data_IF_813104529963
#
_entry.id   IF_813104529963
#
_cell.length_a   1.000
_cell.length_b   1.000
_cell.length_c   1.000
_cell.angle_alpha   90.00
_cell.angle_beta   90.00
_cell.angle_gamma   90.00
#
_symmetry.space_group_name_H-M   'P 1'
#
loop_
_entity.id
_entity.type
_entity.pdbx_description
1 polymer ?
#
# COMPACT_ATOMS: atom_id res chain seq x y z
N UNK A 1 11.97 25.40 11.05
CA UNK A 1 11.19 24.40 10.36
C UNK A 1 11.68 22.50 10.38
N UNK A 2 10.48 21.90 10.99
CA UNK A 2 10.63 20.37 11.07
C UNK A 2 11.04 19.88 10.18
N UNK A 3 11.65 18.76 9.88
CA UNK A 3 11.54 17.37 8.90
C UNK A 3 10.55 17.47 7.68
N UNK A 4 9.35 17.30 8.65
CA UNK A 4 8.15 16.77 7.78
C UNK A 4 7.27 18.20 7.26
N UNK A 5 7.85 19.99 7.59
CA UNK A 5 7.54 20.55 6.88
C UNK A 5 8.31 21.11 5.98
N UNK A 6 9.52 21.09 6.13
CA UNK A 6 9.94 20.83 4.72
C UNK A 6 9.81 19.53 3.88
N UNK A 7 9.63 18.38 4.07
CA UNK A 7 9.22 17.66 3.15
C UNK A 7 7.70 18.02 2.42
N UNK A 8 7.59 18.58 3.39
CA UNK A 8 5.67 19.23 2.16
C UNK A 8 5.96 20.43 1.77
N UNK A 9 7.02 21.49 2.12
CA UNK A 9 7.26 22.49 1.48
C UNK A 9 7.90 21.57 -0.46
N UNK A 10 8.64 20.68 -0.05
CA UNK A 10 9.44 20.32 -1.31
C UNK A 10 8.01 19.50 -2.31
N UNK A 11 7.41 18.97 -1.34
CA UNK A 11 5.74 18.23 -2.45
C UNK A 11 5.23 19.39 -2.76
N UNK A 12 5.03 20.62 -2.45
CA UNK A 12 4.49 21.79 -2.40
C UNK A 12 4.97 22.27 -3.95
N UNK A 13 6.59 22.08 -4.11
CA UNK A 13 7.29 22.86 -5.24
C UNK A 13 7.47 22.03 -6.10
N UNK A 14 7.23 20.45 -6.05
CA UNK A 14 6.83 19.93 -7.42
C UNK A 14 5.29 20.06 -7.56
N UNK A 15 4.15 20.53 -6.77
CA UNK A 15 3.05 20.83 -7.26
C UNK A 15 3.33 22.25 -8.55
N UNK A 16 3.96 23.17 -7.85
CA UNK A 16 4.26 23.92 -8.71
C UNK A 16 4.93 23.90 -10.27
N UNK A 17 5.83 23.28 -10.50
CA UNK A 17 6.80 22.49 -11.59
C UNK A 17 5.39 21.30 -12.15
N UNK A 18 5.22 20.93 -11.56
CA UNK A 18 3.32 20.62 -12.33
C UNK A 18 2.95 21.10 -12.92
N UNK A 19 2.49 22.05 -12.17
CA UNK A 19 1.37 22.43 -12.95
C UNK A 19 1.78 23.67 -14.38
N UNK A 20 3.19 23.58 -14.27
CA UNK A 20 3.98 24.48 -15.39
C UNK A 20 3.66 23.29 -16.79
N UNK A 21 3.21 22.11 -16.67
CA UNK A 21 3.39 21.15 -17.79
C UNK A 21 2.16 21.89 -18.42
N UNK A 22 1.98 21.55 -19.80
CA UNK A 22 1.01 21.91 -20.85
C UNK A 22 -0.12 21.12 -20.67
N UNK A 23 -1.46 20.98 -20.76
CA UNK A 23 -2.70 20.36 -20.42
C UNK A 23 -2.41 19.56 -21.65
N UNK A 24 -1.58 20.10 -23.13
CA UNK A 24 -1.85 19.01 -24.42
C UNK A 24 -0.95 18.13 -24.35
N UNK A 25 0.02 18.18 -23.45
CA UNK A 25 1.29 17.21 -23.61
C UNK A 25 0.41 15.88 -22.73
N UNK A 26 1.04 14.52 -23.85
CA UNK A 26 1.31 13.25 -22.48
C UNK A 26 1.96 12.83 -21.78
N UNK A 27 1.66 12.82 -20.72
CA UNK A 27 2.38 12.59 -19.89
C UNK A 27 2.69 10.93 -19.34
N UNK A 28 4.21 10.41 -19.37
CA UNK A 28 4.73 9.29 -19.19
C UNK A 28 4.33 8.82 -17.94
N UNK A 29 3.52 7.78 -17.30
CA UNK A 29 3.64 7.08 -16.05
C UNK A 29 4.22 5.86 -16.32
N UNK A 30 5.15 5.58 -14.84
CA UNK A 30 5.49 4.44 -14.86
C UNK A 30 5.68 4.24 -13.11
N UNK A 31 5.10 2.74 -12.88
CA UNK A 31 5.00 2.44 -11.45
C UNK A 31 5.48 1.24 -11.10
N UNK A 32 5.65 0.66 -9.86
CA UNK A 32 5.91 -0.38 -9.32
C UNK A 32 4.59 -1.38 -9.58
N UNK A 33 5.38 -2.90 -9.65
CA UNK A 33 4.27 -3.61 -9.51
C UNK A 33 3.27 -4.36 -8.29
N UNK A 34 3.88 -4.04 -7.06
CA UNK A 34 3.25 -4.49 -5.79
C UNK A 34 2.40 -3.42 -5.37
N UNK A 35 1.52 -3.82 -4.53
CA UNK A 35 0.73 -3.18 -3.89
C UNK A 35 0.90 -1.61 -3.76
N UNK A 36 1.79 -1.21 -3.32
CA UNK A 36 2.33 0.33 -2.98
C UNK A 36 2.34 0.59 -3.91
N UNK A 37 3.48 0.52 -5.21
CA UNK A 37 3.19 0.90 -6.63
C UNK A 37 1.71 1.17 -7.26
N UNK A 38 0.95 -0.05 -7.34
CA UNK A 38 -0.50 -0.22 -7.66
C UNK A 38 -1.34 0.94 -7.27
N UNK A 39 -1.42 0.94 -6.00
CA UNK A 39 -1.72 2.17 -5.37
C UNK A 39 -1.46 3.07 -5.53
N UNK A 40 0.09 3.69 -5.74
CA UNK A 40 0.52 5.21 -6.26
C UNK A 40 0.31 5.31 -7.83
N UNK A 41 0.25 4.32 -8.69
CA UNK A 41 -0.16 4.14 -9.86
C UNK A 41 -1.85 4.89 -10.14
N UNK A 42 -2.76 4.34 -9.07
CA UNK A 42 -4.08 4.48 -8.94
C UNK A 42 -4.29 6.26 -8.88
N UNK A 43 -3.44 6.44 -7.31
CA UNK A 43 -3.72 7.78 -7.00
C UNK A 43 -3.30 8.79 -8.16
N UNK A 44 -1.84 8.48 -9.39
CA UNK A 44 -1.88 9.35 -9.87
C UNK A 44 -2.68 9.21 -11.19
N UNK A 45 -3.12 8.23 -11.43
CA UNK A 45 -4.07 8.01 -12.32
C UNK A 45 -5.58 9.01 -11.93
N UNK A 46 -6.34 8.75 -10.83
CA UNK A 46 -6.88 9.73 -10.05
C UNK A 46 -6.91 11.38 -10.56
N UNK A 47 -5.54 11.59 -9.74
CA UNK A 47 -5.12 12.67 -10.08
C UNK A 47 -5.10 13.19 -11.88
N UNK A 48 -4.22 13.07 -12.46
CA UNK A 48 -4.77 12.96 -13.89
C UNK A 48 -5.64 13.61 -14.27
N UNK A 49 -7.20 12.46 -14.04
CA UNK A 49 -8.23 12.13 -14.85
C UNK A 49 -8.61 13.85 -14.28
N UNK A 50 -8.66 13.76 -12.65
CA UNK A 50 -9.30 14.99 -12.17
C UNK A 50 -8.87 16.60 -12.55
N UNK A 51 -7.36 16.43 -13.19
CA UNK A 51 -6.87 17.60 -13.88
C UNK A 51 -6.57 17.63 -15.25
N UNK A 52 -7.83 16.93 -15.67
CA UNK A 52 -8.11 16.60 -17.16
C UNK A 52 -7.15 16.69 -17.90
N UNK A 53 -5.67 15.61 -17.63
CA UNK A 53 -4.54 15.11 -18.44
C UNK A 53 -4.25 13.84 -19.45
N UNK A 54 -3.72 13.85 -20.06
CA UNK A 54 -3.37 12.87 -20.96
C UNK A 54 -2.12 11.70 -20.66
N UNK A 55 -2.36 10.92 -20.08
CA UNK A 55 -1.19 9.80 -19.49
C UNK A 55 -1.34 8.86 -20.58
N UNK A 56 -0.26 8.04 -20.37
CA UNK A 56 0.09 6.75 -20.54
C UNK A 56 0.80 6.33 -19.50
N UNK A 57 0.22 4.84 -19.32
CA UNK A 57 0.99 4.28 -18.01
C UNK A 57 1.74 2.62 -18.47
N UNK A 58 2.88 2.41 -17.46
CA UNK A 58 3.51 1.60 -17.25
C UNK A 58 3.58 0.99 -16.15
N UNK A 59 3.54 -0.70 -15.80
CA UNK A 59 4.10 -1.26 -14.18
C UNK A 59 4.78 -1.88 -14.77
N UNK A 60 5.83 -1.90 -13.83
CA UNK A 60 7.56 -2.37 -14.17
C UNK A 60 7.93 -3.16 -12.78
N UNK A 61 8.28 -3.57 -13.07
CA UNK A 61 8.93 -5.24 -11.52
C UNK A 61 10.19 -4.37 -11.32
N UNK A 62 11.46 -3.64 -11.97
CA UNK A 62 12.10 -3.10 -11.18
C UNK A 62 12.74 -2.19 -12.71
N UNK A 63 13.21 -0.91 -12.11
CA UNK A 63 14.31 -0.37 -12.95
C UNK A 63 15.12 -0.98 -13.65
N UNK A 64 15.74 -1.19 -14.46
CA UNK A 64 17.23 -1.61 -15.00
C UNK A 64 17.95 -0.58 -16.21
N UNK A 65 18.55 -0.62 -16.26
CA UNK A 65 19.46 0.29 -16.94
C UNK A 65 18.45 0.30 -18.85
N UNK A 66 18.48 -1.09 -18.87
CA UNK A 66 17.63 -1.32 -20.39
C UNK A 66 16.79 -0.89 -20.53
N UNK A 67 15.57 -0.87 -19.21
CA UNK A 67 14.28 -0.35 -19.40
C UNK A 67 13.99 0.66 -19.27
N UNK A 68 15.14 1.84 -18.06
CA UNK A 68 15.22 3.12 -18.39
C UNK A 68 15.88 3.89 -19.88
N UNK A 69 16.29 3.18 -20.90
CA UNK A 69 17.37 3.08 -21.64
C UNK A 69 15.96 3.05 -22.71
N UNK A 70 15.18 2.30 -23.03
CA UNK A 70 13.70 2.15 -23.48
C UNK A 70 12.55 3.26 -23.31
N UNK A 71 12.65 3.80 -22.11
CA UNK A 71 11.47 4.14 -21.93
C UNK A 71 12.31 5.95 -22.38
N UNK A 72 13.52 6.53 -21.67
CA UNK A 72 14.48 7.45 -22.43
C UNK A 72 13.92 7.52 -24.41
N UNK A 73 13.77 6.38 -24.82
CA UNK A 73 13.66 6.51 -26.56
C UNK A 73 12.47 7.11 -26.85
N UNK A 74 11.37 7.11 -25.58
CA UNK A 74 9.61 6.78 -25.89
C UNK A 74 9.66 8.93 -26.35
N UNK A 75 8.86 8.76 -27.33
CA UNK A 75 8.75 10.12 -27.67
C UNK A 75 8.14 11.28 -26.80
N UNK A 76 7.88 10.71 -25.01
CA UNK A 76 7.58 11.36 -24.43
C UNK A 76 8.06 12.67 -23.75
N UNK A 77 7.54 14.14 -23.54
CA UNK A 77 8.38 15.13 -23.20
C UNK A 77 8.58 15.05 -21.49
N UNK A 78 7.13 14.19 -20.57
CA UNK A 78 7.11 14.36 -19.56
C UNK A 78 7.27 13.19 -18.88
N UNK A 79 7.64 12.68 -17.95
CA UNK A 79 7.94 11.42 -17.12
C UNK A 79 7.18 11.48 -16.21
N UNK A 80 6.79 10.72 -14.77
CA UNK A 80 6.35 10.61 -13.56
C UNK A 80 6.71 8.78 -13.23
N UNK A 81 7.31 9.07 -12.36
CA UNK A 81 7.89 7.42 -11.53
C UNK A 81 7.36 8.09 -10.36
N UNK A 82 6.57 6.54 -9.88
CA UNK A 82 5.75 6.49 -8.78
C UNK A 82 6.34 5.35 -8.08
N UNK A 83 6.67 5.45 -6.61
CA UNK A 83 7.11 4.21 -5.89
C UNK A 83 8.50 3.44 -6.71
N UNK A 84 9.04 4.36 -7.25
CA UNK A 84 10.76 3.63 -8.03
C UNK A 84 11.05 4.91 -8.65
N UNK A 85 12.49 4.97 -8.76
CA UNK A 85 13.61 5.96 -9.12
C UNK A 85 14.36 6.56 -8.30
N UNK A 86 14.38 5.99 -7.04
CA UNK A 86 15.59 6.71 -6.22
C UNK A 86 16.20 6.32 -6.04
N UNK A 87 16.72 4.54 -6.64
CA UNK A 87 18.08 4.16 -6.68
C UNK A 87 18.68 4.24 -8.55
N UNK A 88 18.26 4.96 -8.92
CA UNK A 88 18.44 5.05 -10.38
C UNK A 88 19.08 6.65 -10.58
N UNK A 89 18.53 7.50 -9.82
CA UNK A 89 18.47 8.51 -9.83
C UNK A 89 19.70 9.51 -10.96
N UNK A 90 20.66 8.92 -10.65
CA UNK A 90 22.17 9.36 -11.49
C UNK A 90 21.83 8.52 -12.92
N UNK A 91 21.70 7.55 -13.10
CA UNK A 91 21.12 7.41 -14.75
C UNK A 91 19.65 7.92 -15.28
N UNK A 92 18.93 7.69 -14.43
CA UNK A 92 17.82 8.79 -14.47
C UNK A 92 18.08 10.59 -15.58
N UNK A 93 18.93 11.09 -14.98
CA UNK A 93 19.14 12.23 -15.05
C UNK A 93 20.23 12.29 -16.43
N UNK A 94 21.12 10.85 -16.29
CA UNK A 94 21.90 11.04 -17.51
C UNK A 94 21.02 10.58 -18.62
N UNK A 95 19.84 9.69 -18.89
CA UNK A 95 19.19 9.48 -20.22
C UNK A 95 18.14 9.90 -20.68
N UNK A 96 17.28 11.14 -19.10
CA UNK A 96 16.23 11.58 -19.67
C UNK A 96 16.59 13.36 -19.78
N UNK A 97 18.24 13.86 -20.78
CA UNK A 97 18.51 15.04 -21.14
C UNK A 97 17.02 15.47 -21.71
N UNK A 98 16.75 16.67 -21.49
CA UNK A 98 15.62 17.73 -22.59
C UNK A 98 14.50 16.93 -22.55
N UNK A 99 13.94 16.40 -20.82
CA UNK A 99 12.97 15.19 -20.63
C UNK A 99 12.32 16.26 -19.19
N UNK A 100 11.60 16.56 -19.22
CA UNK A 100 11.42 16.40 -17.82
C UNK A 100 10.42 15.55 -16.85
N UNK A 101 11.02 15.35 -15.42
CA UNK A 101 11.06 13.89 -14.83
C UNK A 101 10.55 14.06 -13.52
N UNK A 102 9.47 13.58 -12.92
CA UNK A 102 8.95 13.60 -11.99
C UNK A 102 9.36 12.13 -10.74
N UNK A 103 9.94 12.09 -9.85
CA UNK A 103 10.27 11.12 -9.09
C UNK A 103 9.49 11.02 -7.59
N UNK A 104 8.43 10.09 -7.69
CA UNK A 104 7.46 10.47 -5.93
C UNK A 104 7.61 8.87 -5.66
N UNK A 105 8.70 8.72 -4.88
CA UNK A 105 9.43 7.20 -4.41
C UNK A 105 9.83 7.82 -2.62
N UNK A 106 9.90 6.38 -1.91
CA UNK A 106 9.43 6.61 -0.39
C UNK A 106 11.62 5.80 -0.11
N UNK A 107 11.62 4.93 -1.10
CA UNK A 107 12.98 4.13 -1.24
C UNK A 107 14.09 4.30 -0.62
N UNK A 108 15.48 4.30 0.00
CA UNK A 108 16.43 4.36 0.44
C UNK A 108 17.47 5.12 -1.26
N UNK A 109 17.12 6.34 -1.61
CA UNK A 109 18.05 6.87 -2.88
C UNK A 109 19.79 6.99 -2.88
N UNK A 110 20.02 6.60 -3.99
CA UNK A 110 21.25 6.65 -4.52
C UNK A 110 22.12 7.79 -4.04
N UNK A 111 21.05 9.25 -4.25
CA UNK A 111 21.74 10.18 -3.63
C UNK A 111 20.58 11.09 -2.89
N UNK A 112 20.84 12.21 -2.53
CA UNK A 112 19.86 12.85 -1.97
C UNK A 112 19.17 13.64 -2.49
N UNK A 113 19.81 14.28 -3.56
CA UNK A 113 19.32 15.48 -4.11
C UNK A 113 19.52 14.83 -6.10
N UNK A 114 18.86 15.18 -6.80
CA UNK A 114 18.82 15.49 -8.09
C UNK A 114 20.09 17.09 -8.57
N UNK A 115 20.97 16.49 -9.60
CA UNK A 115 22.15 17.48 -9.97
C UNK A 115 20.69 18.61 -11.54
N UNK A 116 20.18 17.54 -12.12
CA UNK A 116 19.58 18.28 -13.12
C UNK A 116 18.52 19.14 -12.75
N UNK A 117 18.43 20.23 -13.31
CA UNK A 117 16.84 21.07 -12.79
C UNK A 117 15.87 21.16 -13.70
N UNK A 118 15.91 19.47 -14.87
CA UNK A 118 14.95 19.03 -15.34
C UNK A 118 14.04 17.97 -14.69
N UNK A 119 14.79 16.88 -13.20
CA UNK A 119 14.00 15.95 -12.61
C UNK A 119 13.87 16.65 -11.11
N UNK A 120 12.51 16.35 -10.88
CA UNK A 120 11.92 16.73 -9.64
C UNK A 120 11.43 15.59 -9.23
N UNK A 121 12.69 15.48 -8.00
CA UNK A 121 12.75 14.77 -6.77
C UNK A 121 12.09 14.55 -5.56
N UNK A 122 10.98 14.18 -5.06
CA UNK A 122 10.50 14.01 -4.02
C UNK A 122 10.36 12.20 -3.40
N UNK A 123 11.26 13.09 -2.17
CA UNK A 123 11.43 11.65 -1.72
C UNK A 123 12.10 11.98 0.01
N UNK A 124 11.15 11.07 0.87
CA UNK A 124 11.34 11.43 2.18
C UNK A 124 12.72 11.30 2.85
N UNK A 125 13.33 10.72 2.76
CA UNK A 125 14.60 10.28 2.99
C UNK A 125 15.89 11.77 2.97
N UNK A 126 15.33 12.95 2.01
CA UNK A 126 15.88 13.81 1.88
C UNK A 126 16.10 14.93 3.11
N UNK A 127 15.37 14.68 3.82
CA UNK A 127 14.43 15.33 5.19
C UNK A 127 14.87 14.31 6.76
N UNK A 128 15.81 13.11 6.53
CA UNK A 128 15.94 12.18 7.58
C UNK A 128 14.37 11.80 7.90
N UNK A 129 13.68 11.72 6.61
CA UNK A 129 12.00 10.65 7.05
C UNK A 129 11.97 9.57 6.41
N UNK A 130 11.95 8.32 7.50
CA UNK A 130 11.90 6.63 7.02
C UNK A 130 11.28 7.01 6.15
N UNK A 131 11.33 6.22 4.86
CA UNK A 131 10.48 5.99 3.89
C UNK A 131 9.94 4.42 4.52
N UNK A 132 10.63 3.53 4.95
CA UNK A 132 10.04 2.25 4.98
C UNK A 132 9.12 2.26 6.10
N UNK A 133 9.02 3.10 7.44
CA UNK A 133 8.26 3.33 8.32
C UNK A 133 6.66 4.39 7.81
N UNK A 134 7.19 5.60 7.36
CA UNK A 134 6.48 6.88 8.11
C UNK A 134 5.82 7.55 6.93
N UNK A 135 6.32 6.77 5.47
CA UNK A 135 5.17 6.78 4.61
C UNK A 135 5.76 5.76 3.37
N UNK A 136 4.72 5.51 2.87
CA UNK A 136 5.28 4.86 1.49
C UNK A 136 5.09 5.50 0.53
N UNK A 137 5.38 4.80 -0.91
CA UNK A 137 5.24 5.46 -2.22
C UNK A 137 3.91 6.00 -3.02
N UNK A 138 2.98 5.29 -2.06
CA UNK A 138 1.71 5.68 -2.38
C UNK A 138 0.98 6.88 -1.93
N UNK A 139 1.91 6.91 -0.57
CA UNK A 139 1.74 7.69 0.28
C UNK A 139 2.29 9.37 0.29
N UNK A 140 3.31 9.20 -0.35
CA UNK A 140 4.23 10.41 -1.42
C UNK A 140 2.86 10.78 -2.60
N UNK A 141 2.89 9.73 -3.57
CA UNK A 141 1.60 10.47 -4.43
C UNK A 141 0.56 10.65 -3.80
N UNK A 142 -0.12 10.61 -2.62
CA UNK A 142 -1.15 10.80 -2.10
C UNK A 142 -0.99 12.33 -1.80
N UNK A 143 0.26 12.85 -1.00
CA UNK A 143 0.50 14.11 -0.66
C UNK A 143 0.55 15.31 -2.04
N UNK A 144 1.04 14.77 -2.47
CA UNK A 144 1.10 15.39 -4.25
C UNK A 144 -0.16 15.60 -4.79
N UNK A 145 -0.81 14.40 -4.67
CA UNK A 145 -1.81 14.36 -5.17
C UNK A 145 -3.30 15.15 -4.69
N UNK A 146 -3.37 15.34 -2.95
CA UNK A 146 -4.52 16.02 -2.31
C UNK A 146 -3.89 17.32 -2.11
N UNK A 147 -2.06 17.70 -2.43
CA UNK A 147 -1.70 19.06 -2.41
C UNK A 147 -2.04 19.90 -3.54
N UNK A 148 -1.91 19.21 -4.83
CA UNK A 148 -2.53 19.86 -6.21
C UNK A 148 -4.40 19.75 -5.89
N UNK A 149 -5.20 19.10 -5.95
CA UNK A 149 -6.42 18.90 -5.64
C UNK A 149 -6.81 18.35 -4.36
N UNK A 150 -7.61 18.81 -3.55
CA UNK A 150 -8.31 18.55 -2.09
C UNK A 150 -9.35 17.26 -2.43
N UNK A 151 -9.69 17.29 -3.67
CA UNK A 151 -10.57 16.20 -3.74
C UNK A 151 -10.21 15.13 -3.65
N UNK A 152 -8.87 14.62 -4.03
CA UNK A 152 -7.91 13.63 -3.74
C UNK A 152 -8.09 13.12 -2.17
N UNK A 153 -8.10 14.14 -1.04
CA UNK A 153 -8.35 13.41 0.52
C UNK A 153 -9.29 12.00 0.39
N UNK A 154 -10.11 12.16 -0.41
CA UNK A 154 -11.42 11.18 -1.13
C UNK A 154 -10.75 9.69 -1.21
N UNK A 155 -9.49 9.58 -1.40
CA UNK A 155 -8.95 8.39 -1.90
C UNK A 155 -7.65 8.31 -0.84
N UNK A 156 -7.75 8.73 0.49
CA UNK A 156 -6.26 8.82 1.50
C UNK A 156 -6.30 7.06 1.36
N UNK A 157 -7.28 6.50 1.52
CA UNK A 157 -7.14 4.83 2.05
C UNK A 157 -6.97 4.04 1.10
N UNK A 158 -6.55 4.64 -0.35
CA UNK A 158 -5.52 3.68 -1.24
C UNK A 158 -4.37 4.11 -1.00
N UNK A 159 -3.54 5.32 -0.39
CA UNK A 159 -2.54 5.24 0.24
C UNK A 159 -2.14 4.49 1.21
N UNK A 160 -3.61 4.19 2.12
CA UNK A 160 -3.26 2.97 3.48
C UNK A 160 -3.08 1.98 3.00
N UNK A 161 -3.64 1.50 2.27
CA UNK A 161 -3.25 0.18 1.22
C UNK A 161 -2.07 -0.14 0.48
N UNK A 162 -1.46 1.10 0.13
CA UNK A 162 0.01 0.70 -0.50
C UNK A 162 0.65 0.54 1.11
N UNK A 163 1.00 1.48 1.97
CA UNK A 163 1.67 0.97 3.24
C UNK A 163 1.24 -0.39 3.69
N UNK A 164 0.49 -0.71 3.71
CA UNK A 164 -0.22 -2.59 4.10
C UNK A 164 0.73 -3.21 3.47
N UNK A 165 1.35 -2.91 2.22
CA UNK A 165 1.59 -3.79 1.22
C UNK A 165 2.72 -3.61 1.09
N UNK A 166 3.19 -2.54 1.86
CA UNK A 166 4.90 -2.62 2.12
C UNK A 166 4.98 -2.73 3.86
N UNK A 167 4.03 -2.96 4.45
CA UNK A 167 4.24 -3.48 5.89
C UNK A 167 4.34 -2.55 6.68
N UNK A 168 3.78 -1.42 6.39
CA UNK A 168 4.45 0.18 6.87
C UNK A 168 3.13 0.03 8.69
N UNK A 169 2.00 -0.99 8.70
CA UNK A 169 1.49 -1.20 9.86
C UNK A 169 1.60 -1.62 11.06
N UNK A 170 3.10 -2.47 10.99
CA UNK A 170 3.05 -3.51 12.07
C UNK A 170 2.65 -2.93 13.85
N UNK A 171 2.76 -2.50 13.91
CA UNK A 171 2.34 -1.83 15.23
C UNK A 171 1.49 -0.93 15.40
N UNK A 172 0.83 -0.41 14.30
CA UNK A 172 -0.18 0.97 13.93
C UNK A 172 0.77 1.51 12.98
N UNK A 173 0.03 2.83 12.21
CA UNK A 173 1.47 3.64 11.49
C UNK A 173 1.84 5.09 12.72
N UNK A 174 2.92 5.39 11.66
CA UNK A 174 3.81 6.06 12.24
C UNK A 174 3.21 7.65 11.41
N UNK A 175 3.69 9.02 11.62
CA UNK A 175 4.02 10.31 11.72
C UNK A 175 2.72 10.76 10.07
N UNK A 176 3.28 10.07 9.10
CA UNK A 176 3.30 10.29 7.47
C UNK A 176 1.75 9.76 7.66
N UNK A 177 2.03 8.39 7.64
CA UNK A 177 1.07 7.38 7.09
C UNK A 177 -0.30 7.30 8.63
N UNK A 178 -0.09 7.79 9.94
CA UNK A 178 -1.02 8.18 10.56
C UNK A 178 -1.78 9.26 10.37
N UNK A 179 -1.24 10.46 9.75
CA UNK A 179 -1.75 11.27 9.28
C UNK A 179 -3.02 11.59 7.84
N UNK A 180 -2.00 10.63 7.15
CA UNK A 180 -2.97 9.53 6.23
C UNK A 180 -4.38 8.79 6.47
N UNK A 181 -3.98 7.93 7.55
CA UNK A 181 -4.58 6.99 7.80
C UNK A 181 -6.30 7.79 8.70
N UNK A 182 -5.85 9.01 9.50
CA UNK A 182 -6.58 9.69 10.35
C UNK A 182 -7.67 10.37 8.76
N UNK A 183 -6.93 11.13 8.22
CA UNK A 183 -7.90 11.49 6.74
C UNK A 183 -8.47 10.34 6.09
N UNK A 184 -8.33 9.33 5.92
CA UNK A 184 -9.33 8.25 5.72
C UNK A 184 -10.15 7.93 6.47
N UNK A 185 -9.95 7.89 7.71
CA UNK A 185 -11.43 8.01 8.78
C UNK A 185 -12.04 8.65 8.89
N UNK A 186 -11.70 10.32 8.75
CA UNK A 186 -12.29 11.31 8.34
C UNK A 186 -13.35 11.26 7.57
N UNK A 187 -13.00 10.94 6.22
CA UNK A 187 -13.39 10.72 5.24
C UNK A 187 -14.04 9.62 5.19
N UNK A 188 -14.60 9.09 6.45
CA UNK A 188 -15.68 7.56 6.45
C UNK A 188 -15.59 6.76 5.51
N UNK A 189 -13.69 6.12 4.33
CA UNK A 189 -13.58 5.18 4.25
C UNK A 189 -12.98 4.28 4.43
N UNK A 190 -12.27 4.48 5.65
CA UNK A 190 -11.35 3.09 6.43
C UNK A 190 -12.26 3.25 8.54
N UNK A 191 -12.66 2.14 8.36
CA UNK A 191 -12.80 1.74 10.21
C UNK A 191 -11.95 0.86 10.53
N UNK A 192 -11.17 1.10 11.94
CA UNK A 192 -10.06 0.78 12.54
C UNK A 192 -10.87 -0.35 13.51
N UNK A 193 -10.64 -1.52 13.59
CA UNK A 193 -10.59 -2.32 15.15
C UNK A 193 -9.99 -3.13 15.53
N UNK A 194 -10.02 -3.06 16.29
CA UNK A 194 -8.83 -4.19 17.23
C UNK A 194 -9.19 -5.86 16.75
N UNK A 195 -8.39 -6.26 16.44
CA UNK A 195 -9.04 -7.68 15.99
C UNK A 195 -7.95 -8.79 15.57
N UNK A 196 -8.53 -9.81 15.28
CA UNK A 196 -7.39 -10.64 14.76
C UNK A 196 -6.78 -10.37 13.38
N UNK A 197 -5.26 -10.01 13.70
CA UNK A 197 -4.21 -9.81 12.59
C UNK A 197 -3.85 -10.50 11.42
N UNK A 198 -4.82 -11.51 11.30
CA UNK A 198 -4.64 -13.02 10.11
C UNK A 198 -5.42 -12.53 8.71
N UNK A 199 -4.13 -13.25 7.86
CA UNK A 199 -4.86 -13.03 6.73
C UNK A 199 -6.14 -13.73 5.99
N UNK A 200 -7.20 -13.24 5.93
CA UNK A 200 -8.33 -14.02 5.13
C UNK A 200 -9.59 -13.62 6.04
N UNK A 201 -9.09 -13.32 7.41
CA UNK A 201 -10.36 -13.42 8.34
C UNK A 201 -11.50 -12.68 8.05
N UNK A 202 -11.68 -12.19 6.96
CA UNK A 202 -13.11 -11.16 6.10
C UNK A 202 -13.97 -12.30 5.79
N UNK A 203 -13.01 -13.46 5.29
CA UNK A 203 -13.34 -14.04 3.86
C UNK A 203 -13.12 -15.18 3.93
N UNK A 204 -12.57 -15.91 4.79
CA UNK A 204 -12.20 -17.35 4.70
C UNK A 204 -12.56 -17.95 5.91
N UNK A 205 -12.89 -19.38 5.76
CA UNK A 205 -12.97 -20.29 6.85
C UNK A 205 -11.75 -20.01 7.63
N UNK A 206 -12.06 -19.64 9.17
CA UNK A 206 -11.38 -20.03 10.09
C UNK A 206 -10.68 -20.90 10.06
N UNK A 207 -10.67 -22.20 9.98
CA UNK A 207 -9.39 -23.48 10.14
C UNK A 207 -8.21 -22.72 9.19
N UNK A 208 -8.88 -22.22 7.52
CA UNK A 208 -8.23 -22.14 6.69
C UNK A 208 -7.39 -20.91 6.95
N UNK A 209 -7.59 -19.74 7.72
CA UNK A 209 -7.76 -18.32 8.10
C UNK A 209 -6.05 -18.86 9.05
N UNK A 210 -6.24 -19.51 10.06
CA UNK A 210 -5.18 -20.47 11.53
C UNK A 210 -4.00 -21.34 10.20
N UNK A 211 -4.74 -22.37 9.46
CA UNK A 211 -4.22 -22.96 8.71
C UNK A 211 -2.78 -22.05 7.81
N UNK A 212 -3.01 -20.95 7.21
CA UNK A 212 -2.47 -19.87 6.10
C UNK A 212 -2.37 -18.69 6.74
N UNK A 213 -1.61 -18.39 8.35
CA UNK A 213 -1.71 -17.84 9.58
C UNK A 213 -0.11 -17.92 9.41
N UNK A 214 0.76 -16.86 8.46
CA UNK A 214 2.38 -17.13 8.45
C UNK A 214 3.05 -16.05 9.50
N UNK A 215 2.11 -15.21 9.69
CA UNK A 215 2.45 -13.87 10.30
C UNK A 215 0.90 -13.41 11.05
N UNK A 216 0.52 -13.91 12.29
CA UNK A 216 1.61 -14.82 12.87
C UNK A 216 1.40 -15.99 13.17
N UNK A 217 2.95 -17.05 12.77
CA UNK A 217 2.99 -17.67 13.01
C UNK A 217 2.72 -18.94 13.86
N UNK A 218 1.41 -19.59 13.98
CA UNK A 218 1.19 -20.43 14.98
C UNK A 218 1.77 -21.91 14.99
N UNK A 219 2.73 -22.27 16.07
CA UNK A 219 3.05 -23.77 16.28
C UNK A 219 2.10 -25.18 16.11
N UNK A 220 2.10 -26.22 15.64
CA UNK A 220 0.68 -27.45 14.65
C UNK A 220 -0.46 -26.84 14.39
N UNK A 221 -0.26 -25.52 13.90
CA UNK A 221 -1.30 -24.72 13.16
C UNK A 221 -1.15 -24.94 11.78
N UNK A 222 -0.17 -23.34 11.74
CA UNK A 222 0.03 -22.83 10.59
C UNK A 222 0.56 -24.10 9.52
N UNK A 223 0.48 -24.35 8.99
CA UNK A 223 0.45 -25.02 7.00
C UNK A 223 -0.03 -26.49 7.31
N UNK A 224 -1.18 -26.64 8.34
CA UNK A 224 -2.18 -27.85 8.70
C UNK A 224 -3.65 -27.55 8.67
N UNK A 225 -4.12 -28.22 7.65
CA UNK A 225 -5.62 -28.16 8.07
C UNK A 225 -6.05 -28.95 8.99
N UNK A 226 -5.15 -30.19 9.11
CA UNK A 226 -6.23 -30.87 10.39
C UNK A 226 -5.68 -30.37 12.10
N UNK A 227 -4.13 -29.95 11.94
CA UNK A 227 -4.04 -29.27 12.88
C UNK A 227 -4.70 -28.05 13.29
N UNK A 228 -5.29 -27.26 12.41
CA UNK A 228 -5.86 -26.23 12.68
C UNK A 228 -7.48 -26.93 12.78
N UNK A 229 -8.48 -27.53 12.32
CA UNK A 229 -9.21 -27.94 12.75
C UNK A 229 -9.39 -28.54 14.05
N UNK A 230 -8.59 -29.68 14.76
CA UNK A 230 -7.69 -30.05 15.98
C UNK A 230 -7.74 -28.82 16.90
N UNK A 231 -7.12 -27.77 16.52
CA UNK A 231 -7.03 -26.99 17.47
C UNK A 231 -8.10 -26.10 17.70
N UNK A 232 -9.07 -25.69 16.80
CA UNK A 232 -10.20 -25.05 17.10
C UNK A 232 -11.27 -25.90 18.04
N UNK A 233 -11.12 -27.40 17.75
CA UNK A 233 -12.01 -28.22 18.43
C UNK A 233 -11.71 -28.28 20.27
N UNK A 234 -10.46 -28.36 20.87
CA UNK A 234 -9.25 -27.76 21.98
C UNK A 234 -9.88 -26.71 22.52
N UNK A 235 -9.95 -25.38 21.53
CA UNK A 235 -10.73 -24.26 22.40
C UNK A 235 -12.56 -24.61 22.83
N UNK A 236 -12.88 -25.63 21.96
CA UNK A 236 -14.62 -26.14 21.98
C UNK A 236 -15.22 -24.79 21.18
N UNK A 237 -14.62 -24.84 19.81
CA UNK A 237 -15.17 -23.74 19.10
C UNK A 237 -15.38 -25.46 17.80
N UNK A 238 -16.71 -25.33 17.54
CA UNK A 238 -17.05 -26.30 16.35
C UNK A 238 -17.10 -25.20 15.21
N UNK A 239 -15.87 -26.08 14.05
CA UNK A 239 -15.59 -25.42 12.91
C UNK A 239 -16.40 -25.23 11.84
N UNK A 240 -17.78 -26.01 11.94
CA UNK A 240 -18.85 -26.04 11.04
C UNK A 240 -19.94 -24.29 11.51
N UNK A 241 -20.43 -24.20 10.26
CA UNK A 241 -21.60 -23.54 10.96
C UNK A 241 -23.11 -24.06 10.08
N UNK A 242 -23.86 -24.95 10.83
CA UNK A 242 -24.62 -25.32 9.96
C UNK A 242 -23.96 -26.24 8.86
N UNK A 243 -24.11 -26.16 7.23
CA UNK A 243 -24.32 -26.80 6.21
C UNK A 243 -22.56 -26.65 6.19
N UNK A 244 -22.36 -25.16 6.20
CA UNK A 244 -20.50 -24.54 6.07
C UNK A 244 -19.65 -24.71 7.06
N UNK A 245 -18.94 -23.66 6.53
CA UNK A 245 -17.59 -23.57 7.29
C UNK A 245 -17.39 -22.25 8.37
N UNK A 246 -16.92 -22.30 9.71
CA UNK A 246 -17.28 -21.32 10.68
C UNK A 246 -16.43 -20.30 9.90
N UNK A 247 -16.62 -18.85 9.55
CA UNK A 247 -15.75 -17.56 9.82
C UNK A 247 -15.64 -17.11 11.09
N UNK A 248 -14.61 -15.90 10.82
CA UNK A 248 -14.65 -14.87 12.19
C UNK A 248 -15.61 -14.25 12.57
N UNK A 249 -16.46 -13.89 11.91
CA UNK A 249 -18.06 -13.13 11.64
C UNK A 249 -18.96 -13.92 12.91
N UNK A 250 -18.60 -15.70 12.65
CA UNK A 250 -19.44 -16.53 12.98
C UNK A 250 -19.07 -16.71 14.82
N UNK A 251 -17.83 -16.04 15.08
CA UNK A 251 -17.88 -16.65 16.19
C UNK A 251 -18.50 -15.56 17.58
N UNK A 252 -18.64 -16.49 18.54
CA UNK A 252 -19.04 -15.58 19.59
C UNK A 252 -18.37 -14.52 20.28
N UNK A 253 -18.84 -13.74 21.34
CA UNK A 253 -17.76 -13.28 21.96
C UNK A 253 -17.21 -14.08 22.58
N UNK A 254 -17.30 -15.24 23.53
CA UNK A 254 -16.55 -16.39 24.24
C UNK A 254 -15.51 -17.09 22.77
N UNK A 255 -16.10 -17.46 22.61
CA UNK A 255 -15.33 -18.22 20.96
C UNK A 255 -14.15 -17.11 20.66
N UNK A 256 -14.51 -16.22 20.04
CA UNK A 256 -13.31 -15.24 19.91
C UNK A 256 -11.91 -15.11 21.25
N UNK A 257 -12.69 -14.81 22.57
CA UNK A 257 -12.06 -14.50 23.63
C UNK A 257 -10.64 -16.05 23.77
N UNK A 258 -11.44 -17.34 23.66
CA UNK A 258 -10.62 -18.84 23.57
C UNK A 258 -9.57 -18.33 22.41
N UNK A 259 -10.19 -18.68 21.26
CA UNK A 259 -9.62 -18.59 19.97
C UNK A 259 -8.03 -17.58 20.12
N UNK A 260 -8.05 -16.30 20.51
CA UNK A 260 -7.28 -15.43 20.83
C UNK A 260 -6.48 -16.48 22.07
N UNK A 261 -7.04 -16.40 23.31
CA UNK A 261 -6.36 -16.57 24.51
C UNK A 261 -5.15 -18.10 23.74
N UNK A 262 -6.39 -18.95 23.17
CA UNK A 262 -5.49 -20.57 22.87
C UNK A 262 -4.47 -20.23 21.77
N UNK A 263 -4.29 -19.03 20.93
CA UNK A 263 -3.50 -18.67 19.70
C UNK A 263 -2.00 -18.06 20.90
N UNK A 264 -2.48 -17.16 21.72
CA UNK A 264 -1.62 -16.73 22.40
C UNK A 264 -0.37 -17.69 23.10
N UNK A 265 -1.38 -18.39 23.79
CA UNK A 265 -0.51 -19.92 25.17
C UNK A 265 0.14 -20.63 23.99
N UNK A 266 -0.35 -20.49 22.85
CA UNK A 266 0.17 -21.85 21.80
C UNK A 266 1.99 -20.98 20.90
N UNK A 267 1.74 -19.87 21.06
CA UNK A 267 3.16 -18.78 20.54
C UNK A 267 3.83 -18.10 22.25
N UNK A 268 3.40 -18.95 23.32
CA UNK A 268 4.46 -18.47 24.25
C UNK A 268 5.68 -18.82 24.32
N UNK A 269 6.19 -19.18 23.18
CA UNK A 269 7.95 -19.24 22.59
C UNK A 269 8.21 -18.57 21.93
N UNK A 270 7.57 -17.79 21.31
CA UNK A 270 7.85 -16.89 20.44
C UNK A 270 8.04 -15.25 20.82
N UNK A 271 8.98 -14.41 20.40
CA UNK A 271 9.06 -12.92 21.16
C UNK A 271 8.44 -12.04 21.43
N UNK A 272 6.75 -11.98 20.30
CA UNK A 272 6.04 -11.67 20.62
C UNK A 272 4.64 -12.11 20.53
N UNK A 273 4.26 -12.94 21.61
CA UNK A 273 2.77 -14.06 21.61
C UNK A 273 1.73 -13.27 20.90
N UNK A 274 1.63 -11.97 21.61
CA UNK A 274 0.16 -11.13 21.35
C UNK A 274 -0.17 -10.82 20.11
N UNK A 275 1.25 -10.82 19.34
CA UNK A 275 1.02 -10.00 17.66
C UNK A 275 -0.28 -10.49 16.65
N UNK A 276 -0.92 -11.82 17.21
CA UNK A 276 -2.19 -12.04 16.57
C UNK A 276 -3.19 -11.08 16.85
N UNK A 277 -3.22 -9.94 17.49
CA UNK A 277 -4.01 -8.71 18.38
C UNK A 277 -3.30 -7.73 17.37
N UNK A 278 -4.28 -6.79 16.01
CA UNK A 278 -3.57 -5.70 16.08
C UNK A 278 -4.93 -4.96 15.29
N UNK A 279 -4.31 -3.49 15.08
CA UNK A 279 -5.36 -3.05 14.04
C UNK A 279 -5.91 -3.52 12.79
N UNK A 280 -6.95 -3.97 12.93
CA UNK A 280 -7.42 -4.36 11.56
C UNK A 280 -8.04 -2.64 10.79
N UNK A 281 -7.24 -2.96 9.15
CA UNK A 281 -8.00 -1.73 8.36
C UNK A 281 -8.98 -1.97 7.72
N UNK A 282 -10.41 -2.11 7.68
CA UNK A 282 -11.20 -2.34 6.79
C UNK A 282 -12.25 -1.33 6.33
N UNK A 283 -12.41 -1.72 4.57
CA UNK A 283 -12.93 -0.13 4.06
C UNK A 283 -14.66 0.13 4.02
N UNK A 284 -15.23 1.20 4.44
CA UNK A 284 -16.34 1.12 4.53
C UNK A 284 -17.29 1.03 3.58
N UNK A 285 -17.10 1.52 2.90
CA UNK A 285 -17.85 0.70 1.57
C UNK A 285 -17.84 -0.41 0.93
N UNK A 286 -17.13 -1.56 0.66
CA UNK A 286 -17.07 -2.72 0.56
C UNK A 286 -18.17 -3.44 1.57
N UNK A 287 -18.26 -4.69 1.04
CA UNK A 287 -18.86 -4.91 1.38
C UNK A 287 -18.54 -6.39 2.30
N UNK A 288 -19.14 -6.83 3.55
CA UNK A 288 -18.99 -7.52 4.42
C UNK A 288 -17.65 -8.98 4.28
N UNK A 289 -18.40 -9.29 2.73
CA UNK A 289 -17.64 -10.61 2.24
C UNK A 289 -16.78 -10.09 1.03
N UNK A 290 -16.59 -9.30 0.98
CA UNK A 290 -15.44 -8.67 -0.12
C UNK A 290 -14.34 -9.20 0.19
N UNK A 291 -13.60 -9.51 -0.97
CA UNK A 291 -11.72 -9.82 -0.51
C UNK A 291 -10.84 -8.33 -0.73
N UNK A 292 -11.53 -7.14 -1.07
CA UNK A 292 -11.38 -6.09 -0.65
C UNK A 292 -11.52 -5.08 0.48
N UNK A 293 -12.78 -5.94 1.49
CA UNK A 293 -13.01 -5.68 2.63
C UNK A 293 -12.09 -5.19 3.73
N UNK A 294 -10.85 -5.98 4.14
CA UNK A 294 -9.73 -5.83 4.90
C UNK A 294 -8.30 -5.16 3.84
N UNK A 295 -8.59 -4.18 4.42
CA UNK A 295 -6.98 -3.27 3.95
C UNK A 295 -5.87 -4.67 3.37
N UNK A 296 -5.55 -5.17 4.28
CA UNK A 296 -4.56 -6.13 4.09
C UNK A 296 -4.51 -7.48 3.14
N UNK A 297 -6.17 -7.77 3.31
CA UNK A 297 -6.05 -9.06 1.96
C UNK A 297 -6.74 -8.06 0.55
N UNK A 298 -6.66 -7.02 0.66
CA UNK A 298 -7.06 -6.01 -0.64
C UNK A 298 -5.56 -5.65 -0.99
N UNK A 299 -4.60 -5.71 -0.14
CA UNK A 299 -2.97 -4.98 -0.35
C UNK A 299 -2.72 -6.74 -1.35
N UNK A 300 -3.13 -7.53 -0.80
CA UNK A 300 -2.71 -8.86 -1.26
C UNK A 300 -3.11 -9.00 -2.64
N UNK A 301 -4.20 -8.56 -2.84
CA UNK A 301 -4.82 -8.47 -4.15
C UNK A 301 -4.02 -7.82 -4.99
N UNK A 302 -3.80 -7.03 -4.90
CA UNK A 302 -2.79 -5.80 -6.17
C UNK A 302 -1.75 -6.65 -6.31
N UNK A 303 -0.86 -6.97 -5.02
CA UNK A 303 0.39 -7.98 -5.66
C UNK A 303 -0.28 -9.18 -6.55
N UNK A 304 -1.11 -9.72 -6.41
CA UNK A 304 -1.04 -10.70 -6.84
C UNK A 304 -1.47 -10.11 -8.55
N UNK A 305 -1.94 -8.97 -8.51
CA UNK A 305 -2.37 -8.36 -10.12
C UNK A 305 -1.44 -8.10 -10.57
N UNK A 306 -0.53 -7.46 -9.62
CA UNK A 306 0.92 -6.97 -10.43
C UNK A 306 2.26 -7.83 -10.99
N UNK A 307 2.07 -9.25 -10.39
CA UNK A 307 2.74 -10.44 -10.35
C UNK A 307 2.47 -11.08 -11.59
N UNK A 308 0.98 -11.47 -11.74
CA UNK A 308 0.09 -11.79 -13.04
C UNK A 308 -0.18 -11.12 -14.38
N UNK A 309 0.60 -9.84 -14.33
CA UNK A 309 0.79 -8.61 -15.00
C UNK A 309 -0.83 -8.13 -15.58
N UNK A 310 -1.61 -8.06 -14.21
CA UNK A 310 -2.97 -7.96 -14.45
C UNK A 310 -3.10 -6.33 -13.94
N UNK A 311 -2.37 -5.92 -13.71
CA UNK A 311 -1.82 -4.48 -12.79
C UNK A 311 -3.48 -3.55 -13.08
N UNK A 312 -4.01 -3.77 -14.62
CA UNK A 312 -5.11 -2.45 -15.01
C UNK A 312 -6.42 -2.91 -13.55
N UNK A 313 -6.55 -4.02 -13.66
CA UNK A 313 -7.30 -4.51 -12.63
C UNK A 313 -7.09 -4.04 -11.06
N UNK A 314 -5.77 -3.77 -10.49
CA UNK A 314 -5.29 -3.77 -9.97
C UNK A 314 -5.63 -2.17 -9.49
N UNK A 315 -5.48 -1.84 -10.45
CA UNK A 315 -5.63 0.00 -10.45
C UNK A 315 -7.23 0.28 -10.40
N UNK A 316 -8.03 -0.49 -11.25
CA UNK A 316 -9.65 -0.33 -12.09
C UNK A 316 -10.24 -0.62 -10.62
N UNK A 317 -9.93 -1.40 -9.46
CA UNK A 317 -10.21 -1.85 -8.22
C UNK A 317 -9.61 -0.98 -6.70
N UNK A 318 -8.60 -0.28 -7.29
CA UNK A 318 -8.45 1.22 -6.51
C UNK A 318 -9.52 2.42 -6.57
N UNK A 319 -10.01 2.06 -7.72
CA UNK A 319 -10.47 3.70 -8.20
C UNK A 319 -11.95 3.26 -8.40
N UNK A 320 -12.50 2.13 -8.01
CA UNK A 320 -13.80 1.79 -7.56
C UNK A 320 -14.46 1.61 -9.02
#
# INVERSE_FOLDING_TARGET
MNSYELFYEDVKKAVEEFKKIPKKEVIRVVSHLDADGISAASLMVKCLNNDSRKYSISIIQQIKKEVLGQLARESYNYFIFTDLGSGALTEIERLFKGKWVFIFDHHEPEKLKAESDNVIFVNPHKFGINGSIEVSGAGVVYLFASSLDKKMEEFAHVAIIGAIGDMQEHNGFEKMNNEILRTAIDKGKIKVIRGLRMFGAQTKPLHKVLEYSTDPFIPGVTGSESGAIQFLHQLGINPKNGSGWKKVMHLTEEEMKNLVTGVILTRLGEKNPEDVLGNVYLLREEDHESPTKDAKEFATLLNACGRLDKASLGIGACLG
#
